data_IF_590940935950
#
_entry.id   IF_590940935950
#
_cell.length_a   1.000
_cell.length_b   1.000
_cell.length_c   1.000
_cell.angle_alpha   90.00
_cell.angle_beta   90.00
_cell.angle_gamma   90.00
#
_symmetry.space_group_name_H-M   'P 1'
#
loop_
_entity.id
_entity.type
_entity.pdbx_description
1 polymer ?
#
# COMPACT_ATOMS: atom_id res chain seq x y z
N UNK A 1 8.11 8.25 13.71
CA UNK A 1 7.46 9.55 13.95
C UNK A 1 7.49 9.49 15.14
N UNK A 2 7.79 10.34 16.42
CA UNK A 2 8.33 10.16 17.46
C UNK A 2 6.62 10.51 18.38
N UNK A 3 6.36 9.37 18.78
CA UNK A 3 5.00 9.70 19.76
C UNK A 3 5.11 9.98 20.87
N UNK A 4 4.54 11.52 21.58
CA UNK A 4 4.23 11.96 22.91
C UNK A 4 4.78 11.66 24.11
N UNK A 5 6.04 11.15 24.51
CA UNK A 5 7.06 10.26 25.08
C UNK A 5 6.55 10.46 26.63
N UNK A 6 5.84 11.58 27.24
CA UNK A 6 5.31 11.59 28.55
C UNK A 6 3.89 11.10 28.52
N UNK A 7 3.02 10.91 27.52
CA UNK A 7 1.56 10.27 27.87
C UNK A 7 2.16 9.01 27.83
N UNK A 8 2.56 8.75 26.64
CA UNK A 8 3.39 7.23 26.31
C UNK A 8 4.26 6.46 26.70
N UNK A 9 4.73 7.08 27.97
CA UNK A 9 5.85 6.67 28.50
C UNK A 9 5.74 4.94 28.73
N UNK A 10 4.92 4.02 28.96
CA UNK A 10 5.18 2.79 29.45
C UNK A 10 4.74 1.60 28.26
N UNK A 11 5.13 0.17 27.82
CA UNK A 11 4.75 -0.19 27.36
C UNK A 11 2.76 -0.75 27.22
N UNK A 12 2.31 -0.74 28.88
CA UNK A 12 0.94 -0.74 29.01
C UNK A 12 0.38 0.49 28.16
N UNK A 13 0.63 1.63 27.90
CA UNK A 13 -0.20 2.88 27.25
C UNK A 13 -0.17 2.67 26.28
N UNK A 14 1.09 2.41 25.45
CA UNK A 14 1.59 1.88 24.09
C UNK A 14 0.76 1.39 23.11
N UNK A 15 0.42 -0.18 24.24
CA UNK A 15 0.07 -1.36 23.68
C UNK A 15 -1.65 -0.55 23.70
N UNK A 16 -2.06 -0.27 24.34
CA UNK A 16 -3.28 0.24 25.25
C UNK A 16 -4.18 1.59 23.75
N UNK A 17 -3.62 1.85 23.57
CA UNK A 17 -3.25 2.75 22.66
C UNK A 17 -3.81 2.49 21.23
N UNK A 18 -2.66 1.60 20.82
CA UNK A 18 -3.23 0.61 19.97
C UNK A 18 -4.03 -0.02 19.76
N UNK A 19 -4.62 -1.33 20.57
CA UNK A 19 -5.95 -1.86 20.93
C UNK A 19 -7.34 -0.61 21.00
N UNK A 20 -7.11 0.50 21.60
CA UNK A 20 -8.35 1.23 21.40
C UNK A 20 -8.80 1.48 19.42
N UNK A 21 -7.70 1.28 19.07
CA UNK A 21 -8.04 1.80 17.39
C UNK A 21 -8.50 0.67 16.94
N UNK A 22 -8.67 -0.78 17.73
CA UNK A 22 -9.24 -1.88 16.79
C UNK A 22 -10.22 -2.22 17.42
N UNK A 23 -11.31 -1.27 17.49
CA UNK A 23 -12.85 -1.51 17.52
C UNK A 23 -13.62 -1.59 16.42
N UNK A 24 -13.31 -2.12 15.39
CA UNK A 24 -14.18 -2.29 14.37
C UNK A 24 -13.62 -3.55 13.82
N UNK A 25 -14.43 -4.05 12.87
CA UNK A 25 -14.48 -5.47 12.09
C UNK A 25 -13.46 -6.41 12.57
N UNK A 26 -12.22 -7.22 11.83
CA UNK A 26 -11.62 -8.13 12.17
C UNK A 26 -10.28 -7.33 13.46
N UNK A 27 -10.30 -6.26 13.64
CA UNK A 27 -9.25 -5.62 14.40
C UNK A 27 -10.23 -6.04 16.02
N UNK A 28 -11.53 -5.89 16.00
CA UNK A 28 -11.94 -6.18 17.06
C UNK A 28 -11.67 -7.80 18.08
N UNK A 29 -11.41 -8.99 16.97
CA UNK A 29 -11.48 -9.79 17.16
C UNK A 29 -10.20 -10.85 17.56
N UNK A 30 -9.00 -9.27 17.52
CA UNK A 30 -7.36 -9.26 17.69
C UNK A 30 -7.62 -8.91 19.14
N UNK A 31 -8.18 -7.85 19.54
CA UNK A 31 -8.23 -7.14 20.42
C UNK A 31 -9.03 -8.20 21.93
N UNK A 32 -9.73 -8.51 21.28
CA UNK A 32 -11.09 -10.04 21.87
C UNK A 32 -9.47 -10.90 22.59
N UNK A 33 -9.15 -11.56 21.43
CA UNK A 33 -8.22 -12.82 21.43
C UNK A 33 -7.02 -12.35 22.54
N UNK A 34 -6.41 -11.38 22.14
CA UNK A 34 -4.96 -10.81 23.07
C UNK A 34 -5.70 -10.30 24.47
N UNK A 35 -6.44 -9.80 24.71
CA UNK A 35 -7.35 -9.55 26.03
C UNK A 35 -7.77 -10.90 26.89
N UNK A 36 -7.97 -12.10 26.09
CA UNK A 36 -8.50 -13.56 26.35
C UNK A 36 -7.09 -14.16 26.77
N UNK A 37 -6.01 -14.35 26.05
CA UNK A 37 -4.63 -14.72 26.59
C UNK A 37 -4.42 -14.28 27.22
N UNK A 38 -4.18 -12.93 28.15
CA UNK A 38 -3.81 -12.36 29.35
C UNK A 38 -4.51 -12.35 30.37
N UNK A 39 -5.95 -12.92 30.43
CA UNK A 39 -6.54 -13.15 31.63
C UNK A 39 -7.08 -14.27 31.81
N UNK A 40 -5.77 -15.47 30.82
CA UNK A 40 -6.20 -17.17 31.11
C UNK A 40 -5.82 -17.32 32.33
N UNK A 41 -6.04 -17.54 33.61
CA UNK A 41 -4.98 -18.14 34.40
C UNK A 41 -4.88 -17.36 36.18
N UNK A 42 -5.75 -16.51 35.57
CA UNK A 42 -5.63 -15.54 36.48
C UNK A 42 -6.97 -15.39 38.06
N UNK A 43 -6.81 -16.08 38.93
CA UNK A 43 -8.07 -16.21 39.58
C UNK A 43 -7.62 -15.14 40.82
N UNK A 44 -8.40 -14.43 40.85
CA UNK A 44 -8.60 -13.02 42.23
C UNK A 44 -8.05 -11.71 42.10
N UNK A 45 -7.13 -11.84 41.20
CA UNK A 45 -6.24 -10.34 41.60
C UNK A 45 -5.51 -9.83 39.93
N UNK A 46 -7.10 -8.85 39.41
CA UNK A 46 -6.65 -8.78 37.89
C UNK A 46 -5.17 -7.86 37.07
N UNK A 47 -3.91 -8.19 37.15
CA UNK A 47 -3.26 -7.78 36.41
C UNK A 47 -2.73 -8.34 35.26
N UNK A 48 -3.26 -7.29 34.27
CA UNK A 48 -2.76 -8.11 33.33
C UNK A 48 -1.73 -8.12 33.07
N UNK A 49 -0.41 -9.02 32.87
CA UNK A 49 1.27 -8.91 32.38
C UNK A 49 1.29 -8.74 31.10
N UNK A 50 1.63 -7.05 30.63
CA UNK A 50 2.28 -6.58 29.76
C UNK A 50 3.45 -6.81 29.40
N UNK A 51 3.13 -7.51 28.28
CA UNK A 51 4.53 -7.46 27.08
C UNK A 51 4.90 -5.82 26.85
N UNK A 52 6.35 -6.37 26.22
CA UNK A 52 7.11 -5.39 25.69
C UNK A 52 6.30 -4.56 24.33
N UNK A 53 6.39 -3.85 23.76
CA UNK A 53 5.84 -3.16 22.40
C UNK A 53 6.40 -3.79 21.59
N UNK A 54 7.82 -4.57 21.39
CA UNK A 54 8.37 -4.91 20.31
C UNK A 54 7.32 -6.74 20.04
N UNK A 55 7.47 -7.50 21.38
CA UNK A 55 6.34 -8.43 21.44
C UNK A 55 4.96 -8.43 21.16
N UNK A 56 4.47 -7.36 21.44
CA UNK A 56 3.19 -7.26 20.74
C UNK A 56 2.76 -6.69 19.64
N UNK A 57 3.90 -5.81 18.76
CA UNK A 57 3.85 -6.01 17.80
C UNK A 57 4.07 -7.12 17.14
N UNK A 58 5.18 -7.66 16.82
CA UNK A 58 5.48 -9.21 16.21
C UNK A 58 3.64 -9.58 16.32
N UNK A 59 3.44 -10.34 17.56
CA UNK A 59 2.56 -11.19 17.32
C UNK A 59 0.68 -10.32 16.71
N UNK A 60 0.78 -8.67 16.39
CA UNK A 60 -0.78 -7.87 16.10
C UNK A 60 -0.12 -8.38 14.71
N UNK A 61 1.12 -7.80 14.22
CA UNK A 61 1.58 -8.09 12.85
C UNK A 61 1.12 -9.89 12.30
N UNK A 62 1.86 -10.32 12.91
CA UNK A 62 0.88 -11.82 12.44
C UNK A 62 -0.66 -12.61 12.59
N UNK A 63 -1.02 -11.60 13.74
CA UNK A 63 -3.13 -12.21 13.77
C UNK A 63 -3.61 -11.29 12.40
N UNK A 64 -2.87 -10.18 11.76
CA UNK A 64 -3.48 -9.43 10.48
C UNK A 64 -2.49 -9.95 9.16
N UNK A 65 -1.69 -10.94 9.35
CA UNK A 65 -0.89 -11.42 8.35
C UNK A 65 -1.35 -12.96 7.97
N UNK A 66 -2.79 -13.34 6.87
CA UNK A 66 -2.90 -14.03 6.50
C UNK A 66 -2.16 -14.96 6.53
N UNK A 67 -1.72 -16.64 6.43
CA UNK A 67 -0.71 -17.48 6.16
C UNK A 67 -0.12 -17.49 4.70
N UNK A 68 -1.16 -17.35 4.08
CA UNK A 68 -0.63 -17.24 2.31
C UNK A 68 -0.44 -15.77 1.66
N UNK A 69 -0.52 -14.55 2.74
CA UNK A 69 -1.03 -13.36 2.23
C UNK A 69 0.60 -12.59 1.51
N UNK A 70 2.05 -13.19 1.71
CA UNK A 70 2.43 -12.53 0.77
C UNK A 70 2.65 -13.76 -0.72
N UNK A 71 2.57 -14.51 -0.82
CA UNK A 71 2.03 -15.43 -1.96
C UNK A 71 1.03 -14.65 -2.67
N UNK A 72 -0.49 -14.17 -2.54
CA UNK A 72 -1.14 -14.07 -2.83
C UNK A 72 -1.27 -12.43 -3.50
N UNK A 73 -0.65 -11.66 -2.50
CA UNK A 73 -0.26 -10.35 -3.19
C UNK A 73 0.51 -10.70 -4.41
N UNK A 74 2.32 -11.21 -4.29
CA UNK A 74 2.56 -11.62 -5.73
C UNK A 74 1.71 -11.95 -6.51
N UNK A 75 0.68 -12.99 -6.08
CA UNK A 75 -0.20 -13.39 -7.59
C UNK A 75 -0.74 -12.08 -7.87
N UNK A 76 -1.42 -11.21 -6.67
CA UNK A 76 -2.52 -10.04 -7.23
C UNK A 76 -1.62 -9.25 -8.11
N UNK A 77 -0.06 -8.82 -7.88
CA UNK A 77 0.64 -8.06 -8.64
C UNK A 77 1.23 -8.27 -9.88
N UNK A 78 1.20 -9.86 -10.29
CA UNK A 78 1.10 -10.23 -11.31
C UNK A 78 -0.07 -10.11 -12.35
N UNK A 79 -1.04 -10.16 -11.46
CA UNK A 79 -2.10 -9.75 -11.85
C UNK A 79 -3.20 -8.96 -12.44
N UNK A 80 -2.55 -7.61 -11.76
CA UNK A 80 -2.89 -6.46 -11.86
C UNK A 80 -2.53 -5.50 -13.15
N UNK A 81 -3.90 -5.09 -13.66
CA UNK A 81 -3.81 -4.54 -15.16
C UNK A 81 -4.07 -3.07 -14.92
N UNK A 82 -3.87 -2.23 -15.71
CA UNK A 82 -4.29 -0.74 -15.74
C UNK A 82 -5.72 -0.79 -16.67
N UNK A 83 -7.29 -0.63 -16.19
CA UNK A 83 -8.42 -0.57 -17.32
C UNK A 83 -7.96 0.35 -18.42
N UNK A 84 -8.72 0.48 -19.41
CA UNK A 84 -8.68 1.67 -20.27
C UNK A 84 -8.80 3.09 -20.02
N UNK A 85 -9.71 3.31 -19.31
CA UNK A 85 -10.12 4.69 -18.82
C UNK A 85 -9.61 4.95 -17.40
N UNK A 86 -9.09 3.90 -16.64
CA UNK A 86 -8.32 4.09 -15.33
C UNK A 86 -7.40 4.98 -15.61
N UNK A 87 -7.42 5.80 -14.32
CA UNK A 87 -6.20 7.12 -13.88
C UNK A 87 -4.82 6.33 -13.64
N UNK A 88 -3.36 6.21 -13.93
CA UNK A 88 -2.22 5.61 -13.47
C UNK A 88 -1.95 5.66 -11.72
N UNK A 89 -2.57 6.63 -11.20
CA UNK A 89 -3.05 7.13 -10.21
C UNK A 89 -3.35 6.22 -9.23
N UNK A 90 -4.58 5.42 -9.43
CA UNK A 90 -5.24 4.21 -8.85
C UNK A 90 -4.55 3.03 -9.12
N UNK A 91 -4.04 2.93 -10.20
CA UNK A 91 -3.02 1.43 -10.15
C UNK A 91 -1.71 1.73 -9.32
N UNK A 92 -1.03 2.82 -9.32
CA UNK A 92 0.22 2.76 -8.48
C UNK A 92 -0.42 2.56 -7.35
N UNK A 93 -1.56 3.16 -6.74
CA UNK A 93 -1.51 3.37 -4.81
C UNK A 93 -2.06 1.28 -4.83
N UNK A 94 -2.90 0.92 -5.81
CA UNK A 94 -3.06 -0.85 -5.75
C UNK A 94 -1.83 -1.46 -5.76
N UNK A 95 -0.83 -0.92 -7.01
CA UNK A 95 0.42 -1.85 -6.41
C UNK A 95 1.21 -1.59 -5.33
N UNK A 96 1.12 -0.38 -4.66
CA UNK A 96 2.01 0.13 -3.48
C UNK A 96 1.38 -0.80 -2.50
N UNK A 97 -0.03 -0.56 -2.09
CA UNK A 97 -0.13 -1.70 -1.32
C UNK A 97 0.47 -3.30 -1.05
N UNK A 98 0.14 -3.72 -2.83
CA UNK A 98 0.17 -5.29 -2.88
C UNK A 98 1.86 -5.29 -2.51
N UNK A 99 2.59 -4.40 -3.12
CA UNK A 99 4.67 -4.73 -2.80
C UNK A 99 4.51 -4.44 -1.44
N UNK A 100 3.61 -3.56 -0.36
CA UNK A 100 3.87 -4.05 0.87
C UNK A 100 3.15 -5.38 1.53
N UNK A 101 2.21 -5.86 0.92
CA UNK A 101 1.55 -6.85 1.59
C UNK A 101 2.25 -7.87 0.88
N UNK A 102 2.89 -8.15 -0.11
CA UNK A 102 3.97 -9.03 -0.70
C UNK A 102 5.80 -9.04 -0.10
N UNK A 103 5.82 -7.81 1.44
CA UNK A 103 7.26 -7.97 2.08
C UNK A 103 8.20 -7.43 0.65
N UNK A 104 8.09 -6.70 -0.48
CA UNK A 104 9.14 -6.53 -1.28
C UNK A 104 9.95 -5.26 -0.51
N UNK A 105 11.32 -5.52 -0.73
CA UNK A 105 12.59 -4.34 -0.55
C UNK A 105 12.02 -3.10 -1.07
N UNK A 106 12.41 -1.87 -1.25
CA UNK A 106 12.10 -1.00 -1.55
C UNK A 106 13.52 -0.10 -1.76
N UNK A 107 14.60 -0.27 -0.97
CA UNK A 107 15.70 0.16 -0.71
C UNK A 107 16.64 0.07 -1.61
N UNK A 108 17.03 -0.55 -2.44
CA UNK A 108 18.21 -0.99 -3.30
C UNK A 108 18.20 -1.15 -4.71
N UNK A 109 19.10 -0.47 -5.00
CA UNK A 109 19.21 -0.54 -6.47
C UNK A 109 18.07 -1.86 -7.48
N UNK A 110 18.42 -2.98 -6.76
CA UNK A 110 18.22 -4.53 -7.16
C UNK A 110 16.57 -4.30 -6.86
N UNK A 111 16.05 -4.09 -5.73
CA UNK A 111 14.69 -3.81 -5.55
C UNK A 111 14.21 -2.72 -6.35
N UNK A 112 14.91 -1.90 -6.61
CA UNK A 112 13.83 -0.93 -7.50
C UNK A 112 14.02 -1.46 -8.96
N UNK A 113 14.57 -1.77 -9.78
CA UNK A 113 15.11 -2.73 -10.93
C UNK A 113 13.69 -4.07 -10.65
N UNK A 114 13.59 -4.49 -9.83
CA UNK A 114 12.49 -5.83 -9.68
C UNK A 114 11.18 -4.93 -9.52
N UNK A 115 11.37 -4.19 -8.74
CA UNK A 115 9.35 -3.47 -8.93
C UNK A 115 9.46 -2.53 -9.87
N UNK A 116 10.01 -2.02 -10.50
CA UNK A 116 9.97 -1.71 -12.27
C UNK A 116 9.49 -2.57 -13.12
N UNK A 117 10.39 -3.96 -13.07
CA UNK A 117 9.84 -5.16 -14.13
C UNK A 117 8.53 -5.22 -13.53
N UNK A 118 8.06 -5.56 -12.60
CA UNK A 118 6.84 -5.44 -12.18
C UNK A 118 5.92 -4.98 -12.61
N UNK A 119 5.63 -3.56 -12.14
CA UNK A 119 5.14 -2.16 -12.18
C UNK A 119 4.32 -1.68 -14.02
N UNK A 120 5.85 -2.19 -14.75
CA UNK A 120 6.06 -2.18 -16.36
C UNK A 120 4.58 -3.16 -16.61
N UNK A 121 4.83 -4.02 -16.29
CA UNK A 121 3.30 -5.28 -16.24
C UNK A 121 2.05 -4.74 -15.76
N UNK A 122 2.12 -3.75 -15.06
CA UNK A 122 0.87 -3.06 -14.55
C UNK A 122 0.06 -2.30 -14.98
N UNK A 123 0.78 -1.45 -15.89
CA UNK A 123 0.03 -0.42 -16.80
C UNK A 123 0.15 -0.22 -18.08
N UNK A 124 -0.64 0.43 -18.65
CA UNK A 124 -1.08 0.27 -20.07
C UNK A 124 0.71 -0.09 -20.81
N UNK A 125 0.76 -1.04 -21.89
CA UNK A 125 1.70 -0.70 -22.41
C UNK A 125 2.35 0.31 -23.49
N UNK A 126 1.60 1.26 -23.98
CA UNK A 126 2.05 2.30 -24.18
C UNK A 126 2.49 3.13 -23.57
N UNK A 127 2.29 3.30 -22.52
CA UNK A 127 2.38 4.24 -20.92
C UNK A 127 4.00 3.80 -20.76
N UNK A 128 3.96 2.09 -20.45
CA UNK A 128 5.34 2.26 -20.20
C UNK A 128 6.54 2.14 -21.51
N UNK A 129 6.25 2.01 -22.62
CA UNK A 129 7.06 1.99 -23.37
C UNK A 129 7.21 3.72 -23.49
N UNK A 130 6.39 4.58 -23.39
CA UNK A 130 6.88 5.74 -23.33
C UNK A 130 7.74 6.44 -22.12
N UNK A 131 7.41 5.45 -20.88
CA UNK A 131 8.64 5.54 -19.99
C UNK A 131 10.04 5.07 -19.94
N UNK A 132 10.27 3.96 -20.87
CA UNK A 132 11.17 3.36 -20.89
C UNK A 132 12.18 4.31 -22.23
N UNK A 133 11.47 4.28 -23.60
CA UNK A 133 12.05 5.48 -24.35
C UNK A 133 12.25 6.74 -23.79
N UNK A 134 11.69 7.12 -22.81
CA UNK A 134 12.66 9.03 -22.27
C UNK A 134 13.72 8.93 -21.68
N UNK A 135 14.22 9.96 -22.87
CA UNK A 135 15.65 10.64 -23.02
C UNK A 135 16.32 10.33 -20.75
N UNK A 136 15.53 10.37 -19.95
CA UNK A 136 15.72 10.35 -18.46
C UNK A 136 15.34 9.58 -17.73
N UNK A 137 15.52 7.98 -18.12
CA UNK A 137 15.13 6.70 -17.60
C UNK A 137 15.31 6.85 -16.23
N UNK A 138 14.12 6.82 -15.63
CA UNK A 138 13.75 6.53 -14.06
C UNK A 138 14.73 5.21 -13.50
N UNK A 139 15.81 5.61 -12.49
CA UNK A 139 16.10 4.18 -12.02
C UNK A 139 15.56 4.11 -10.69
N UNK A 140 14.67 4.70 -10.42
CA UNK A 140 14.17 4.55 -9.17
C UNK A 140 12.07 3.88 -9.47
N UNK A 141 11.60 3.28 -8.22
CA UNK A 141 10.08 2.86 -8.55
C UNK A 141 9.44 3.97 -8.54
N UNK A 142 10.13 5.04 -7.69
CA UNK A 142 9.43 6.55 -7.21
C UNK A 142 9.47 7.50 -8.45
N UNK A 143 10.55 7.14 -9.12
CA UNK A 143 10.67 8.25 -10.54
C UNK A 143 10.00 7.25 -11.77
N UNK A 144 9.58 6.03 -11.55
CA UNK A 144 8.90 5.51 -12.57
C UNK A 144 7.20 6.01 -12.28
N UNK A 145 6.51 5.96 -11.16
CA UNK A 145 5.36 6.75 -10.65
C UNK A 145 5.12 7.91 -11.21
N UNK A 146 6.10 9.19 -10.81
CA UNK A 146 6.37 10.57 -10.86
C UNK A 146 6.04 9.96 -12.88
N UNK A 147 6.73 9.69 -13.67
CA UNK A 147 6.52 9.56 -14.77
C UNK A 147 5.16 9.11 -15.43
N UNK A 148 4.54 7.87 -14.67
CA UNK A 148 3.80 7.67 -15.61
C UNK A 148 2.79 8.06 -15.48
N UNK A 149 2.65 9.18 -14.01
CA UNK A 149 1.43 10.31 -13.68
C UNK A 149 1.44 11.21 -14.57
N UNK A 150 3.23 11.60 -14.70
CA UNK A 150 2.90 12.75 -15.94
C UNK A 150 2.92 12.57 -17.27
N UNK A 151 2.74 11.13 -17.62
CA UNK A 151 2.52 11.12 -19.12
C UNK A 151 0.62 10.69 -19.51
N UNK A 152 0.30 10.02 -18.19
CA UNK A 152 -1.29 9.73 -18.35
C UNK A 152 -2.23 10.79 -18.43
N UNK A 153 -1.47 12.00 -17.46
CA UNK A 153 -2.16 12.82 -17.57
C UNK A 153 -1.64 14.12 -18.17
N UNK A 154 -1.02 13.85 -19.13
CA UNK A 154 -0.76 14.54 -20.28
C UNK A 154 -1.85 13.98 -21.59
N UNK A 155 -1.55 12.68 -21.74
CA UNK A 155 -2.39 12.05 -22.64
C UNK A 155 -3.79 12.39 -22.88
N UNK A 156 -4.25 12.33 -21.02
CA UNK A 156 -5.94 12.42 -20.73
C UNK A 156 -6.67 13.71 -21.49
N UNK A 157 -5.45 14.71 -21.12
CA UNK A 157 -5.66 16.38 -21.15
C UNK A 157 -5.45 16.43 -22.78
N UNK A 158 -4.56 16.02 -23.32
CA UNK A 158 -4.68 15.97 -25.20
C UNK A 158 -5.85 15.19 -25.47
N UNK A 159 -6.25 14.24 -25.23
CA UNK A 159 -7.47 13.76 -25.32
C UNK A 159 -8.72 14.93 -25.33
N UNK A 160 -8.70 15.27 -24.32
CA UNK A 160 -9.60 16.22 -23.63
C UNK A 160 -10.10 17.25 -25.01
N UNK A 161 -8.60 18.03 -25.53
CA UNK A 161 -8.17 18.94 -26.31
C UNK A 161 -8.85 18.37 -27.46
N UNK A 162 -8.72 17.19 -28.23
CA UNK A 162 -8.63 16.48 -29.39
C UNK A 162 -10.24 16.25 -29.57
N UNK A 163 -10.74 16.01 -28.23
CA UNK A 163 -12.43 15.57 -28.45
C UNK A 163 -13.10 17.35 -28.78
N UNK A 164 -12.78 18.40 -27.96
CA UNK A 164 -13.60 19.34 -27.96
C UNK A 164 -13.32 20.29 -29.23
N UNK A 165 -12.29 20.40 -30.23
CA UNK A 165 -11.83 20.56 -31.52
C UNK A 165 -12.47 19.98 -32.33
N UNK A 166 -12.75 18.34 -32.33
CA UNK A 166 -13.68 17.96 -33.07
C UNK A 166 -14.93 18.06 -32.99
N UNK A 167 -15.83 18.14 -31.63
CA UNK A 167 -17.55 18.66 -31.56
C UNK A 167 -17.12 20.36 -32.17
N UNK A 168 -16.28 21.12 -31.81
CA UNK A 168 -15.95 22.42 -32.87
C UNK A 168 -16.36 22.58 -34.68
N UNK A 169 -15.62 21.39 -34.91
CA UNK A 169 -15.99 21.26 -35.93
C UNK A 169 -16.96 20.63 -36.88
N UNK A 170 -17.78 20.29 -35.68
CA UNK A 170 -19.22 19.50 -36.68
C UNK A 170 -20.32 19.89 -36.14
N UNK A 171 -20.39 20.92 -35.95
CA UNK A 171 -21.66 21.70 -35.79
C UNK A 171 -22.14 22.90 -36.71
N UNK A 172 -22.24 22.61 -37.65
CA UNK A 172 -22.88 23.97 -38.75
C UNK A 172 -23.52 24.67 -38.44
N UNK A 173 -23.16 26.21 -38.99
CA UNK A 173 -23.53 27.49 -39.03
C UNK A 173 -24.55 27.96 -39.71
#
# INVERSE_FOLDING_TARGET
MDINKDIYNTNKKKIAFILSFCGEAEAKLCNEQYMTSRTRGTSGNHTIDWETLTTFLDKFHKAFTPVDETRSAMNNIRRLRQEPDEKVEVVINKFKLLVGQANLGTETETDHAYLIGLFQKCIRPQLADKIMYSDNLARTIQGWYKKATQFDTNYRLAKVFKEETSKHRRTPR
#
